data_IF_111149047274
#
_entry.id   IF_111149047274
#
_cell.length_a   1.000
_cell.length_b   1.000
_cell.length_c   1.000
_cell.angle_alpha   90.00
_cell.angle_beta   90.00
_cell.angle_gamma   90.00
#
_symmetry.space_group_name_H-M   'P 1'
#
loop_
_entity.id
_entity.type
_entity.pdbx_description
1 polymer ?
#
# COMPACT_ATOMS: atom_id res chain seq x y z
N UNK A 1 21.68 20.08 -7.06
CA UNK A 1 20.92 20.82 -8.13
C UNK A 1 20.64 19.25 -9.56
N UNK A 2 21.61 17.83 -9.25
CA UNK A 2 21.39 17.44 -10.36
C UNK A 2 20.27 16.56 -9.59
N UNK A 3 20.24 15.89 -8.31
CA UNK A 3 19.17 15.22 -8.32
C UNK A 3 17.10 15.88 -8.06
N UNK A 4 17.28 17.35 -8.27
CA UNK A 4 16.45 17.87 -8.65
C UNK A 4 15.79 17.36 -10.36
N UNK A 5 16.57 17.36 -10.68
CA UNK A 5 16.84 17.59 -12.31
C UNK A 5 16.18 15.65 -12.37
N UNK A 6 16.60 15.27 -11.71
CA UNK A 6 16.27 13.14 -11.77
C UNK A 6 14.95 13.41 -11.58
N UNK A 7 14.37 13.77 -10.24
CA UNK A 7 12.98 13.99 -9.73
C UNK A 7 11.94 14.40 -10.96
N UNK A 8 12.60 15.56 -11.66
CA UNK A 8 11.82 16.33 -13.07
C UNK A 8 11.82 15.14 -14.08
N UNK A 9 12.76 14.68 -14.15
CA UNK A 9 12.98 13.65 -15.09
C UNK A 9 11.89 12.12 -15.23
N UNK A 10 12.43 11.61 -13.66
CA UNK A 10 11.69 10.47 -13.81
C UNK A 10 9.94 10.58 -13.62
N UNK A 11 9.52 11.95 -13.00
CA UNK A 11 7.83 12.49 -13.29
C UNK A 11 7.39 12.39 -14.98
N UNK A 12 8.44 13.06 -15.18
CA UNK A 12 8.16 13.31 -17.16
C UNK A 12 7.98 11.98 -18.03
N UNK A 13 8.76 10.88 -17.11
CA UNK A 13 9.10 10.07 -18.15
C UNK A 13 8.05 9.09 -17.65
N UNK A 14 7.24 9.22 -16.03
CA UNK A 14 6.05 8.53 -15.87
C UNK A 14 4.62 8.96 -16.68
N UNK A 15 4.83 10.25 -17.48
CA UNK A 15 3.89 10.86 -17.90
C UNK A 15 3.70 9.66 -19.48
N UNK A 16 2.27 9.26 -19.72
CA UNK A 16 2.23 8.51 -21.20
C UNK A 16 2.60 9.66 -22.27
N UNK A 17 3.00 9.20 -23.22
CA UNK A 17 3.65 9.95 -24.69
C UNK A 17 2.57 10.86 -25.22
N UNK A 18 1.90 10.06 -24.86
CA UNK A 18 -0.07 10.36 -26.15
C UNK A 18 -0.75 11.00 -25.41
N UNK A 19 -0.59 12.01 -24.01
CA UNK A 19 -1.40 12.87 -23.83
C UNK A 19 -1.41 14.33 -24.65
N UNK A 20 -2.34 14.77 -25.67
CA UNK A 20 -2.21 16.18 -26.36
C UNK A 20 -2.35 16.81 -25.43
N UNK A 21 -1.42 17.51 -24.63
CA UNK A 21 -1.43 18.49 -23.76
C UNK A 21 -1.23 19.47 -24.17
N UNK A 22 -2.37 20.85 -24.13
CA UNK A 22 -2.14 22.35 -24.75
C UNK A 22 -0.78 23.14 -24.13
N UNK A 23 -0.31 23.86 -24.50
CA UNK A 23 1.59 23.87 -24.19
C UNK A 23 1.21 24.53 -22.87
N UNK A 24 1.19 23.68 -21.70
CA UNK A 24 1.90 24.03 -20.60
C UNK A 24 2.84 23.69 -19.87
N UNK A 25 2.99 24.65 -19.03
CA UNK A 25 4.00 24.66 -17.68
C UNK A 25 4.86 23.66 -17.76
N UNK A 26 6.26 23.81 -17.66
CA UNK A 26 7.17 22.84 -17.94
C UNK A 26 7.76 22.38 -16.89
N UNK A 27 6.61 22.78 -14.88
CA UNK A 27 7.06 22.58 -13.62
C UNK A 27 6.26 21.50 -13.66
N UNK A 28 6.27 20.30 -12.76
CA UNK A 28 5.72 19.92 -11.80
C UNK A 28 4.69 20.27 -10.66
N UNK A 29 3.62 20.27 -10.97
CA UNK A 29 2.90 21.58 -10.32
C UNK A 29 2.29 21.43 -9.12
N UNK A 30 2.46 19.90 -8.48
CA UNK A 30 2.36 19.54 -7.31
C UNK A 30 3.70 20.31 -6.48
N UNK A 31 4.84 20.82 -7.20
CA UNK A 31 5.42 21.73 -6.56
C UNK A 31 5.47 23.15 -5.98
N UNK A 32 4.62 23.67 -7.05
CA UNK A 32 4.11 24.75 -7.04
C UNK A 32 2.78 25.53 -5.59
N UNK A 33 2.62 24.23 -5.05
CA UNK A 33 1.42 23.96 -4.08
C UNK A 33 2.05 24.31 -2.74
N UNK A 34 3.08 24.41 -2.40
CA UNK A 34 4.10 24.86 -1.03
C UNK A 34 5.21 25.87 -1.12
N UNK A 35 5.55 26.47 -0.64
CA UNK A 35 6.27 27.41 -0.44
C UNK A 35 7.66 27.01 -0.84
N UNK A 36 8.51 27.43 -2.18
CA UNK A 36 9.71 27.13 -2.26
C UNK A 36 10.98 27.23 -1.15
N UNK A 37 10.49 27.51 -0.40
CA UNK A 37 11.70 27.06 0.95
C UNK A 37 11.43 25.84 1.19
N UNK A 38 10.17 25.14 1.34
CA UNK A 38 10.02 23.83 2.00
C UNK A 38 10.10 22.22 0.88
N UNK A 39 10.33 23.21 -1.08
CA UNK A 39 11.24 22.46 -1.61
C UNK A 39 12.40 22.46 -1.59
N UNK A 40 13.52 23.49 -1.29
CA UNK A 40 14.86 22.88 -1.11
C UNK A 40 14.91 22.58 -0.18
N UNK A 41 14.15 22.63 1.18
CA UNK A 41 14.68 22.05 2.52
C UNK A 41 14.47 20.27 2.37
N UNK A 42 13.44 20.11 1.18
CA UNK A 42 13.17 18.33 1.23
C UNK A 42 13.76 17.82 0.18
N UNK A 43 14.70 18.75 -1.11
CA UNK A 43 15.33 18.11 -2.01
C UNK A 43 16.81 18.67 -1.25
N UNK A 44 17.28 18.52 -0.85
CA UNK A 44 18.25 19.45 0.20
C UNK A 44 19.00 17.76 0.71
N UNK A 45 17.35 17.19 1.47
CA UNK A 45 17.72 16.23 2.95
C UNK A 45 16.96 14.48 1.75
N UNK A 46 16.20 14.74 1.37
CA UNK A 46 15.58 13.48 0.75
C UNK A 46 16.76 12.73 -0.54
N UNK A 47 16.75 11.55 -0.51
CA UNK A 47 17.49 10.74 -1.38
C UNK A 47 16.98 10.29 -2.58
N UNK A 48 15.87 9.96 -2.13
CA UNK A 48 14.96 9.15 -3.05
C UNK A 48 13.63 10.21 -3.14
N UNK A 49 13.05 9.79 -4.96
CA UNK A 49 11.56 10.52 -4.85
C UNK A 49 10.44 9.95 -4.30
N UNK A 50 10.61 8.59 -3.59
CA UNK A 50 9.09 8.57 -3.09
C UNK A 50 9.37 9.45 -2.06
N UNK A 51 10.45 9.50 -1.22
CA UNK A 51 10.39 10.14 0.58
C UNK A 51 10.35 11.78 -0.21
N UNK A 52 10.70 12.24 -1.52
CA UNK A 52 10.07 14.14 -1.40
C UNK A 52 8.84 13.91 -1.84
N UNK A 53 8.29 12.75 -2.56
CA UNK A 53 6.95 13.30 -2.72
C UNK A 53 6.06 13.10 -1.54
N UNK A 54 6.52 12.13 -0.64
CA UNK A 54 5.57 11.97 0.75
C UNK A 54 5.64 13.44 1.37
N UNK A 55 6.97 14.13 1.51
CA UNK A 55 7.01 15.18 2.34
C UNK A 55 6.64 16.13 1.51
N UNK A 56 5.69 16.49 0.30
CA UNK A 56 5.49 17.12 -0.59
C UNK A 56 4.12 17.36 -0.16
N UNK A 57 3.28 15.81 0.25
CA UNK A 57 1.91 15.31 0.27
C UNK A 57 1.66 15.68 1.65
N UNK A 58 2.72 15.41 2.25
CA UNK A 58 2.13 15.68 3.62
C UNK A 58 1.74 17.09 4.16
N UNK A 59 3.33 18.09 3.55
CA UNK A 59 2.99 19.34 3.77
C UNK A 59 1.97 20.19 3.14
N UNK A 60 1.21 19.45 2.00
CA UNK A 60 0.04 20.03 1.57
C UNK A 60 -1.07 19.60 2.28
N UNK A 61 -0.97 18.33 2.65
CA UNK A 61 -2.38 17.81 3.60
C UNK A 61 -2.75 18.60 5.09
N UNK A 62 -1.38 18.27 5.65
CA UNK A 62 -1.41 19.28 6.58
C UNK A 62 -1.18 20.53 7.06
N UNK A 63 -0.62 21.17 5.93
CA UNK A 63 -0.52 22.69 5.76
C UNK A 63 0.99 22.82 6.80
N UNK A 64 1.99 22.21 6.87
CA UNK A 64 2.50 21.95 7.46
C UNK A 64 3.97 23.34 6.84
N UNK A 65 4.21 24.20 8.74
CA UNK A 65 5.06 24.78 8.16
C UNK A 65 6.74 24.63 7.95
N UNK A 66 7.64 25.18 7.88
CA UNK A 66 9.31 24.84 7.86
C UNK A 66 8.82 23.84 8.65
N UNK A 67 9.07 24.90 9.64
CA UNK A 67 9.67 24.16 10.89
C UNK A 67 9.27 22.91 11.52
N UNK A 68 8.04 22.89 11.20
CA UNK A 68 6.92 21.51 11.35
C UNK A 68 7.43 20.48 10.46
N UNK A 69 7.83 20.70 8.93
CA UNK A 69 8.62 19.44 7.77
C UNK A 69 9.97 19.40 8.21
N UNK A 70 10.91 20.68 8.48
CA UNK A 70 12.26 20.24 9.51
C UNK A 70 12.16 19.23 10.78
N UNK A 71 11.32 19.46 11.35
CA UNK A 71 10.76 18.45 12.21
C UNK A 71 10.62 16.78 11.95
N UNK A 72 9.69 17.07 10.87
CA UNK A 72 9.15 15.60 10.31
C UNK A 72 9.94 14.61 9.53
N UNK A 73 10.95 15.46 8.83
CA UNK A 73 12.20 15.15 7.88
C UNK A 73 13.01 14.50 8.96
N UNK A 74 13.65 15.11 10.01
CA UNK A 74 14.70 15.01 11.27
C UNK A 74 14.18 13.63 12.21
N UNK A 75 13.07 13.97 12.45
CA UNK A 75 12.30 12.61 13.36
C UNK A 75 12.28 11.07 12.08
N UNK A 76 12.08 11.55 10.90
CA UNK A 76 11.90 9.98 9.81
C UNK A 76 10.53 9.72 9.58
N UNK A 77 9.63 10.61 9.71
CA UNK A 77 8.21 10.06 8.92
C UNK A 77 7.90 9.50 8.13
N UNK A 78 8.77 9.64 6.90
CA UNK A 78 8.82 8.62 5.99
C UNK A 78 8.98 7.27 6.26
N UNK A 79 10.21 6.88 6.96
CA UNK A 79 10.67 5.87 7.38
C UNK A 79 9.60 5.15 8.26
N UNK A 80 9.07 5.87 9.03
CA UNK A 80 8.04 5.32 9.64
C UNK A 80 6.98 4.92 9.29
N UNK A 81 6.51 5.43 8.45
CA UNK A 81 4.93 5.67 7.49
C UNK A 81 5.39 4.18 6.31
N UNK A 82 6.68 4.40 6.09
CA UNK A 82 7.04 3.18 5.04
C UNK A 82 7.46 1.63 6.09
N UNK A 83 7.32 1.83 7.00
CA UNK A 83 7.03 0.36 8.16
C UNK A 83 5.82 -0.28 7.75
N UNK A 84 6.15 -1.64 7.21
CA UNK A 84 4.85 -2.27 7.10
C UNK A 84 3.86 -2.49 8.34
N UNK A 85 2.54 -2.45 8.38
CA UNK A 85 1.83 -2.71 9.33
C UNK A 85 1.65 -3.71 9.70
N UNK A 86 1.70 -4.51 10.89
CA UNK A 86 1.67 -5.44 11.32
C UNK A 86 1.87 -5.64 12.78
N UNK A 87 1.55 -7.24 12.94
CA UNK A 87 1.76 -7.69 14.52
C UNK A 87 2.62 -8.77 14.37
N UNK A 88 3.38 -9.10 13.79
CA UNK A 88 4.39 -10.60 13.52
C UNK A 88 5.51 -10.55 14.69
N UNK A 89 6.04 -9.51 14.81
CA UNK A 89 6.66 -9.80 16.31
C UNK A 89 6.43 -10.16 17.83
N UNK A 90 4.89 -10.07 17.50
CA UNK A 90 4.02 -10.77 18.76
C UNK A 90 3.82 -11.85 18.68
N UNK A 91 3.53 -12.24 17.61
CA UNK A 91 2.58 -13.32 17.02
C UNK A 91 3.12 -14.17 16.52
N UNK A 92 4.07 -14.49 15.98
CA UNK A 92 5.45 -15.34 14.89
C UNK A 92 6.69 -15.67 15.83
N UNK A 93 7.24 -16.37 15.96
CA UNK A 93 8.44 -17.09 16.33
C UNK A 93 9.88 -16.47 15.91
N UNK A 94 10.44 -16.15 16.74
CA UNK A 94 12.40 -15.39 15.62
C UNK A 94 12.60 -16.61 15.19
N UNK A 95 13.42 -16.57 13.85
CA UNK A 95 13.35 -15.65 12.84
C UNK A 95 12.62 -14.97 12.13
N UNK A 96 11.48 -16.73 11.67
CA UNK A 96 10.21 -15.89 10.56
C UNK A 96 9.36 -14.55 11.19
N UNK A 97 9.23 -14.20 12.42
CA UNK A 97 8.38 -12.85 12.45
C UNK A 97 9.02 -11.52 11.99
N UNK A 98 10.58 -11.75 12.05
CA UNK A 98 11.31 -10.90 11.35
C UNK A 98 11.59 -10.70 10.16
N UNK A 99 11.36 -11.91 9.57
CA UNK A 99 11.61 -12.20 8.04
C UNK A 99 10.30 -11.79 7.19
N UNK A 100 9.31 -12.07 7.49
CA UNK A 100 7.94 -11.91 7.71
C UNK A 100 7.83 -10.44 7.37
N UNK A 101 8.04 -9.85 8.17
CA UNK A 101 7.95 -8.06 8.48
C UNK A 101 8.92 -7.92 7.28
N UNK A 102 9.75 -8.16 7.21
CA UNK A 102 10.66 -7.36 5.91
C UNK A 102 10.05 -7.62 4.73
N UNK A 103 10.09 -8.94 4.82
CA UNK A 103 9.24 -9.10 3.09
C UNK A 103 7.40 -8.46 2.89
N UNK A 104 7.13 -7.88 4.15
CA UNK A 104 6.18 -7.36 3.72
C UNK A 104 6.10 -5.76 2.98
N UNK A 105 5.55 -5.81 2.00
CA UNK A 105 5.33 -4.44 1.83
C UNK A 105 4.22 -3.51 2.21
N UNK A 106 4.47 -2.56 2.58
CA UNK A 106 3.54 -1.37 3.21
C UNK A 106 2.35 -0.99 2.43
N UNK A 107 2.87 -1.06 1.09
CA UNK A 107 1.92 -0.60 -0.14
C UNK A 107 2.46 -1.08 -1.36
N UNK A 108 1.35 -1.89 -2.22
CA UNK A 108 1.44 -2.08 -3.35
C UNK A 108 1.36 -1.38 -4.46
N UNK A 109 1.73 -1.67 -5.57
CA UNK A 109 1.57 -0.92 -6.43
C UNK A 109 0.79 -1.80 -7.75
N UNK A 110 -0.36 -1.21 -7.66
CA UNK A 110 -1.52 -2.37 -8.89
C UNK A 110 -2.03 -1.56 -9.62
N UNK A 111 -1.14 -0.33 -10.10
CA UNK A 111 -1.54 0.37 -11.40
C UNK A 111 -1.47 -0.42 -12.98
N UNK A 112 -0.69 -1.86 -12.87
CA UNK A 112 -0.95 -2.19 -14.04
C UNK A 112 -1.93 -3.03 -14.06
N UNK A 113 -3.30 -2.90 -13.27
CA UNK A 113 -4.68 -3.71 -13.32
C UNK A 113 -5.16 -2.68 -14.21
N UNK A 114 -5.03 -1.54 -14.46
CA UNK A 114 -5.45 -0.84 -15.52
C UNK A 114 -7.33 -0.79 -14.84
N UNK A 115 -7.96 -0.57 -14.15
CA UNK A 115 -9.28 -0.47 -13.37
C UNK A 115 -9.56 0.91 -13.56
N UNK A 116 -10.90 0.52 -14.06
CA UNK A 116 -11.72 1.54 -14.23
C UNK A 116 -12.45 2.55 -13.17
N UNK A 117 -13.01 3.56 -12.67
CA UNK A 117 -13.51 4.26 -11.94
C UNK A 117 -14.17 3.41 -11.46
N UNK A 118 -14.44 3.59 -9.75
CA UNK A 118 -15.34 2.71 -8.91
C UNK A 118 -15.29 1.34 -8.94
N UNK A 119 -14.76 1.20 -9.63
CA UNK A 119 -14.47 -0.88 -9.52
C UNK A 119 -15.02 -1.66 -8.51
N UNK A 120 -15.48 -2.46 -8.11
CA UNK A 120 -16.19 -3.59 -6.98
C UNK A 120 -14.51 -4.21 -6.77
N UNK A 121 -14.70 -4.74 -5.42
CA UNK A 121 -13.86 -5.89 -5.09
C UNK A 121 -13.84 -7.18 -5.98
N UNK A 122 -14.99 -7.64 -6.75
CA UNK A 122 -14.98 -8.53 -7.49
C UNK A 122 -14.15 -8.47 -8.58
N UNK A 123 -13.66 -7.01 -8.95
CA UNK A 123 -13.35 -6.55 -10.09
C UNK A 123 -11.96 -6.06 -9.93
N UNK A 124 -11.76 -6.26 -8.70
CA UNK A 124 -10.06 -6.68 -8.39
C UNK A 124 -9.95 -7.57 -8.33
N UNK A 125 -10.36 -8.50 -7.58
CA UNK A 125 -9.72 -9.42 -7.59
C UNK A 125 -9.52 -10.45 -8.90
N UNK A 126 -11.04 -10.40 -9.61
CA UNK A 126 -10.86 -10.83 -11.06
C UNK A 126 -9.21 -10.22 -11.87
N UNK A 127 -8.97 -9.10 -12.11
CA UNK A 127 -8.23 -7.93 -12.41
C UNK A 127 -7.09 -8.43 -11.77
N UNK A 128 -6.39 -8.72 -10.51
CA UNK A 128 -5.15 -9.84 -10.11
C UNK A 128 -5.32 -10.50 -10.74
N UNK A 129 -5.90 -11.56 -10.86
CA UNK A 129 -5.96 -12.85 -11.10
C UNK A 129 -5.75 -13.10 -12.25
N UNK A 130 -5.74 -12.19 -13.33
CA UNK A 130 -5.79 -12.11 -15.06
C UNK A 130 -4.28 -11.50 -14.67
N UNK A 131 -3.85 -10.80 -14.08
CA UNK A 131 -2.31 -10.14 -14.22
C UNK A 131 -1.82 -11.17 -13.30
N UNK A 132 -1.75 -12.27 -12.63
CA UNK A 132 -1.43 -12.84 -11.27
C UNK A 132 0.13 -13.03 -11.71
N UNK A 133 0.94 -13.13 -12.57
CA UNK A 133 2.57 -12.70 -12.25
C UNK A 133 2.96 -11.68 -12.04
N UNK A 134 2.12 -10.42 -12.28
CA UNK A 134 2.65 -9.46 -11.89
C UNK A 134 2.35 -8.91 -10.04
N UNK A 135 1.11 -9.94 -10.23
CA UNK A 135 0.93 -9.35 -8.84
C UNK A 135 1.80 -10.48 -8.25
N UNK A 136 1.84 -11.21 -8.22
CA UNK A 136 3.04 -12.37 -7.61
C UNK A 136 4.39 -11.77 -7.64
N UNK A 137 4.66 -11.17 -8.46
CA UNK A 137 6.24 -9.98 -8.27
C UNK A 137 5.99 -8.86 -7.49
N UNK A 138 4.65 -8.20 -7.71
CA UNK A 138 4.42 -7.24 -6.59
C UNK A 138 4.65 -7.59 -4.98
N UNK A 139 3.76 -8.72 -4.63
CA UNK A 139 4.48 -9.85 -3.24
C UNK A 139 5.38 -9.75 -3.27
N UNK A 140 6.20 -9.64 -3.78
CA UNK A 140 7.99 -10.38 -3.66
C UNK A 140 8.22 -11.46 -4.32
N UNK A 141 9.47 -12.59 -3.64
CA UNK A 141 10.04 -13.41 -3.91
C UNK A 141 8.85 -14.51 -3.33
N UNK A 142 8.98 -15.45 -4.10
CA UNK A 142 8.96 -16.82 -3.37
C UNK A 142 7.80 -17.26 -2.89
N UNK A 143 6.47 -16.68 -3.66
CA UNK A 143 5.03 -16.01 -4.00
C UNK A 143 4.25 -17.36 -4.64
N UNK A 144 3.59 -18.21 -4.34
CA UNK A 144 3.06 -19.21 -5.19
C UNK A 144 1.67 -18.74 -4.80
N UNK A 145 0.79 -18.62 -6.04
CA UNK A 145 -0.85 -18.68 -5.82
C UNK A 145 -1.56 -20.28 -5.09
N UNK A 146 -2.06 -20.64 -4.39
CA UNK A 146 -2.26 -21.83 -3.55
C UNK A 146 -4.34 -21.90 -4.56
N UNK A 147 -4.65 -20.73 -4.91
CA UNK A 147 -5.96 -20.86 -4.90
C UNK A 147 -7.03 -19.55 -4.79
N UNK A 148 -7.80 -19.34 -5.36
CA UNK A 148 -8.75 -18.23 -5.12
C UNK A 148 -10.02 -18.65 -4.99
N UNK A 149 -10.63 -17.89 -4.01
CA UNK A 149 -12.18 -17.90 -3.42
C UNK A 149 -12.15 -18.98 -2.81
N UNK A 150 -11.57 -19.04 -1.62
CA UNK A 150 -11.29 -20.36 -1.20
C UNK A 150 -12.29 -20.64 -0.26
N UNK A 151 -13.58 -21.51 -0.57
CA UNK A 151 -14.56 -21.82 0.72
C UNK A 151 -14.53 -22.72 1.45
N UNK A 152 -14.80 -22.16 2.80
CA UNK A 152 -14.96 -22.94 3.79
C UNK A 152 -15.99 -23.02 4.72
N UNK A 153 -16.16 -23.92 5.46
CA UNK A 153 -17.72 -23.79 6.22
C UNK A 153 -16.87 -23.85 8.10
N UNK A 154 -17.56 -23.30 9.01
CA UNK A 154 -17.64 -23.84 10.08
C UNK A 154 -18.75 -23.10 11.22
N UNK A 155 -18.90 -23.75 12.49
CA UNK A 155 -20.30 -23.92 12.74
C UNK A 155 -21.10 -23.25 11.93
N UNK A 156 -21.19 -23.97 10.86
CA UNK A 156 -22.77 -23.78 10.10
C UNK A 156 -22.61 -22.24 9.13
N UNK A 157 -21.65 -21.72 9.62
CA UNK A 157 -21.08 -20.74 8.59
C UNK A 157 -20.64 -20.20 7.62
N UNK A 158 -20.58 -20.16 6.22
CA UNK A 158 -19.56 -20.84 5.36
C UNK A 158 -18.46 -19.00 5.09
N UNK A 159 -17.77 -19.40 4.95
CA UNK A 159 -16.67 -18.15 4.93
C UNK A 159 -15.92 -18.33 3.40
N UNK A 160 -15.27 -17.14 2.82
CA UNK A 160 -14.61 -17.33 1.74
C UNK A 160 -13.03 -16.20 1.64
N UNK A 161 -11.88 -17.18 1.02
CA UNK A 161 -10.87 -16.20 1.34
C UNK A 161 -10.70 -16.18 0.00
N UNK A 162 -10.01 -14.90 -0.55
CA UNK A 162 -10.16 -13.88 -1.56
C UNK A 162 -9.22 -14.26 -2.37
N UNK A 163 -7.88 -14.57 -1.76
CA UNK A 163 -6.37 -15.21 -2.44
C UNK A 163 -6.20 -15.86 -1.53
N UNK A 164 -5.94 -17.14 -1.35
CA UNK A 164 -4.62 -18.01 -0.71
C UNK A 164 -3.11 -18.08 -1.55
N UNK A 165 -1.90 -17.84 -0.90
CA UNK A 165 -0.96 -17.74 -1.55
C UNK A 165 -0.06 -18.61 -0.64
N UNK A 166 1.32 -19.53 -0.95
CA UNK A 166 1.82 -19.66 -0.38
C UNK A 166 3.32 -19.62 -0.30
N UNK A 167 4.35 -19.29 0.63
CA UNK A 167 5.46 -18.93 0.61
C UNK A 167 6.49 -19.48 0.96
N UNK A 168 7.18 -19.90 -0.23
CA UNK A 168 8.37 -21.19 0.05
C UNK A 168 9.19 -20.80 1.38
N UNK A 169 10.05 -19.98 0.99
CA UNK A 169 11.48 -19.06 2.05
C UNK A 169 10.95 -19.14 3.73
N UNK A 170 9.34 -18.68 3.67
CA UNK A 170 8.50 -18.75 5.02
C UNK A 170 8.12 -19.86 5.01
N UNK A 171 7.48 -20.67 4.60
CA UNK A 171 6.94 -22.28 4.63
C UNK A 171 5.80 -22.16 5.45
N UNK A 172 4.72 -21.25 4.77
CA UNK A 172 3.41 -20.83 5.24
C UNK A 172 2.68 -20.11 4.61
N UNK A 173 1.16 -20.74 4.83
CA UNK A 173 0.15 -19.81 3.88
C UNK A 173 0.24 -18.10 4.39
N UNK A 174 -0.50 -17.13 3.25
CA UNK A 174 -0.60 -16.16 3.26
C UNK A 174 -2.19 -16.16 3.10
N UNK A 175 -3.35 -15.92 3.49
CA UNK A 175 -4.47 -15.59 3.23
C UNK A 175 -4.84 -14.11 3.15
N UNK A 176 -5.15 -14.00 2.32
CA UNK A 176 -5.27 -12.23 1.54
C UNK A 176 -7.05 -12.03 1.68
N UNK A 177 -6.98 -10.86 2.50
CA UNK A 177 -8.18 -10.25 2.25
C UNK A 177 -8.14 -9.11 1.24
N UNK A 178 -8.80 -8.69 0.27
CA UNK A 178 -9.15 -7.71 -0.49
C UNK A 178 -10.27 -6.65 -0.55
N UNK A 179 -9.65 -5.23 -0.07
CA UNK A 179 -10.72 -4.02 0.57
C UNK A 179 -10.82 -2.85 -0.62
N UNK A 180 -11.71 -3.18 -1.84
CA UNK A 180 -11.70 -2.03 -2.15
C UNK A 180 -11.89 -0.19 -2.08
N UNK A 181 -12.30 -0.37 -0.38
CA UNK A 181 -12.13 0.82 0.81
C UNK A 181 -11.51 1.18 1.47
N UNK A 182 -11.76 1.92 2.61
CA UNK A 182 -10.61 2.47 3.45
C UNK A 182 -10.69 1.20 4.79
N UNK A 183 -9.64 1.12 5.15
CA UNK A 183 -9.46 0.35 6.51
C UNK A 183 -10.52 0.37 7.82
N UNK A 184 -11.09 -0.60 7.72
CA UNK A 184 -11.82 -0.78 9.13
C UNK A 184 -11.21 -2.36 10.11
N UNK A 185 -11.98 -2.26 11.31
CA UNK A 185 -11.32 -2.70 12.23
C UNK A 185 -12.26 -4.27 11.96
N UNK A 186 -12.94 -4.07 11.70
CA UNK A 186 -14.01 -5.68 11.69
C UNK A 186 -13.44 -6.25 10.32
N UNK A 187 -12.75 -5.77 9.45
CA UNK A 187 -11.83 -6.68 8.38
C UNK A 187 -10.85 -7.51 9.15
N UNK A 188 -10.56 -6.93 9.92
CA UNK A 188 -9.18 -8.10 11.12
C UNK A 188 -9.99 -8.71 11.58
N UNK A 189 -11.22 -8.58 11.94
CA UNK A 189 -11.92 -9.71 12.66
C UNK A 189 -12.31 -10.87 11.76
N UNK A 190 -12.69 -11.09 9.99
CA UNK A 190 -12.75 -11.54 9.36
C UNK A 190 -11.66 -12.20 8.94
N UNK A 191 -10.44 -11.06 8.41
CA UNK A 191 -9.53 -12.32 8.25
C UNK A 191 -8.46 -13.08 9.62
N UNK A 192 -9.07 -13.07 10.61
CA UNK A 192 -8.12 -13.46 11.62
C UNK A 192 -9.05 -15.29 11.47
N UNK A 193 -10.35 -15.13 11.31
CA UNK A 193 -11.11 -16.43 11.07
C UNK A 193 -10.44 -16.97 9.58
N UNK A 194 -10.28 -16.44 9.18
CA UNK A 194 -9.47 -17.58 7.70
C UNK A 194 -7.75 -17.64 8.33
N UNK A 195 -7.25 -17.01 8.50
CA UNK A 195 -6.00 -17.21 9.27
C UNK A 195 -6.13 -18.93 9.94
N UNK A 196 -6.96 -18.98 10.76
CA UNK A 196 -7.54 -19.75 11.80
C UNK A 196 -8.20 -20.81 10.66
N UNK A 197 -9.12 -21.03 9.94
CA UNK A 197 -9.56 -22.08 9.26
C UNK A 197 -8.08 -22.57 8.22
N UNK A 198 -7.10 -21.51 7.56
CA UNK A 198 -6.16 -21.93 6.72
C UNK A 198 -5.73 -22.78 7.79
N UNK A 199 -4.89 -22.54 8.82
CA UNK A 199 -4.42 -23.15 9.96
C UNK A 199 -4.90 -24.74 10.23
N UNK A 200 -6.39 -24.70 10.46
CA UNK A 200 -6.91 -25.75 11.08
C UNK A 200 -7.12 -27.41 9.82
N UNK A 201 -7.82 -25.89 8.39
CA UNK A 201 -8.21 -27.25 7.40
C UNK A 201 -7.08 -27.65 6.32
N UNK A 202 -6.27 -26.31 5.86
CA UNK A 202 -5.82 -26.76 4.88
C UNK A 202 -3.78 -26.90 5.31
N UNK A 203 -3.44 -25.83 5.98
CA UNK A 203 -1.91 -25.88 6.73
C UNK A 203 -1.42 -27.79 7.02
N UNK A 204 -0.57 -27.65 6.89
CA UNK A 204 0.17 -29.27 7.00
C UNK A 204 0.87 -28.81 8.26
N UNK A 205 1.20 -30.58 8.48
CA UNK A 205 1.84 -29.79 10.25
C UNK A 205 3.15 -29.51 10.18
N UNK A 206 3.94 -29.61 9.15
CA UNK A 206 5.27 -29.09 8.71
C UNK A 206 5.63 -27.21 8.57
N UNK A 207 4.27 -26.91 8.11
CA UNK A 207 3.93 -25.56 7.53
C UNK A 207 4.21 -24.71 9.11
N UNK A 208 4.50 -23.48 8.86
CA UNK A 208 4.61 -22.63 9.80
C UNK A 208 3.37 -21.82 9.83
N UNK A 209 3.03 -21.28 11.10
CA UNK A 209 1.83 -20.35 11.24
C UNK A 209 1.07 -19.82 10.08
N UNK A 210 0.03 -19.36 9.34
CA UNK A 210 -0.80 -18.55 8.45
C UNK A 210 -0.33 -17.46 8.49
N UNK A 211 -0.11 -16.45 8.06
CA UNK A 211 -0.16 -15.24 7.86
C UNK A 211 -1.03 -14.92 7.37
N UNK A 212 -2.03 -13.44 7.86
CA UNK A 212 -3.54 -13.00 7.30
C UNK A 212 -2.50 -11.56 6.39
N UNK A 213 -3.14 -11.20 5.46
CA UNK A 213 -2.60 -9.94 4.92
C UNK A 213 -4.16 -9.36 4.32
N UNK A 214 -4.61 -7.97 4.93
CA UNK A 214 -5.71 -7.25 4.29
C UNK A 214 -4.97 -6.43 3.62
N UNK A 215 -5.65 -6.36 1.90
CA UNK A 215 -4.82 -5.31 1.10
C UNK A 215 -6.01 -4.54 0.94
N UNK A 216 -5.91 -2.64 1.36
CA UNK A 216 -6.80 -2.07 1.46
C UNK A 216 -6.36 -0.82 0.79
N UNK A 217 -7.53 0.30 0.43
CA UNK A 217 -7.04 1.35 -0.48
C UNK A 217 -6.29 2.28 0.42
N UNK A 218 -6.72 2.55 1.54
CA UNK A 218 -6.04 3.65 2.44
C UNK A 218 -6.11 3.11 4.17
N UNK A 219 -5.22 3.24 4.62
CA UNK A 219 -5.21 3.11 6.24
C UNK A 219 -4.52 4.31 6.43
N UNK A 220 -4.97 4.12 8.36
CA UNK A 220 -4.57 5.12 9.40
C UNK A 220 -3.63 4.07 9.83
N UNK A 221 -2.74 4.37 10.22
CA UNK A 221 -2.15 3.92 11.10
C UNK A 221 -1.98 3.31 12.63
N UNK A 222 -2.21 4.26 13.07
CA UNK A 222 -2.24 4.10 14.79
C UNK A 222 -3.83 3.35 14.67
N UNK A 223 -4.72 3.56 13.80
CA UNK A 223 -5.99 2.79 14.10
C UNK A 223 -5.53 0.98 13.72
N UNK A 224 -4.69 0.83 12.66
CA UNK A 224 -4.52 -0.07 12.39
C UNK A 224 -3.66 -1.15 13.58
N UNK A 225 -2.69 -0.36 14.02
CA UNK A 225 -1.63 -0.75 14.86
C UNK A 225 -2.57 -1.25 16.17
N UNK A 226 -3.31 0.01 16.77
CA UNK A 226 -4.33 -0.37 17.75
C UNK A 226 -4.99 -1.70 17.53
N UNK A 227 -5.76 -2.23 16.66
CA UNK A 227 -6.74 -2.82 16.06
C UNK A 227 -5.99 -4.55 16.56
N UNK A 228 -4.74 -4.57 15.38
CA UNK A 228 -3.87 -6.11 15.21
C UNK A 228 -2.93 -5.87 16.82
N UNK A 229 -3.37 -4.78 17.69
CA UNK A 229 -2.74 -5.56 19.24
C UNK A 229 -3.70 -6.39 19.84
N UNK A 230 -4.86 -5.94 19.60
CA UNK A 230 -6.30 -6.94 19.83
C UNK A 230 -6.26 -8.53 19.60
N UNK A 231 -5.30 -8.96 18.80
CA UNK A 231 -5.43 -10.12 17.62
C UNK A 231 -3.81 -11.06 18.30
N UNK A 232 -4.36 -12.38 18.03
CA UNK A 232 -3.55 -13.27 18.56
C UNK A 232 -2.70 -14.35 17.01
N UNK A 233 -3.07 -13.53 16.18
CA UNK A 233 -2.70 -13.96 14.87
C UNK A 233 -1.97 -13.39 14.03
N UNK A 234 -1.03 -13.66 13.08
CA UNK A 234 0.05 -12.88 12.49
C UNK A 234 -1.28 -12.25 11.64
N UNK A 235 -0.94 -11.14 11.75
CA UNK A 235 -1.64 -10.20 10.20
C UNK A 235 -0.51 -9.03 10.39
N UNK A 236 -1.37 -8.54 9.00
CA UNK A 236 -0.78 -7.47 8.52
C UNK A 236 -1.40 -6.74 7.64
N UNK A 237 -1.69 -5.46 7.67
CA UNK A 237 -2.42 -4.55 6.55
C UNK A 237 -1.04 -3.73 5.83
N UNK A 238 -1.32 -3.58 4.29
CA UNK A 238 -0.67 -3.13 3.32
C UNK A 238 -1.88 -2.01 2.65
N UNK A 239 -1.41 -1.28 2.37
CA UNK A 239 -2.44 -0.20 0.91
C UNK A 239 -1.96 -0.58 -0.41
N UNK A 240 -2.69 -0.12 -1.25
CA UNK A 240 -2.35 0.01 -2.72
C UNK A 240 -3.04 1.09 -3.02
N UNK A 241 -2.04 1.76 -3.95
CA UNK A 241 -2.15 2.81 -5.40
C UNK A 241 -2.35 1.90 -6.41
N UNK A 242 -3.59 2.16 -7.20
CA UNK A 242 -3.75 1.33 -8.41
C UNK A 242 -4.08 2.68 -9.81
N UNK A 243 -3.61 3.83 -9.66
CA UNK A 243 -2.89 4.55 -10.10
C UNK A 243 -2.23 5.66 -9.43
N UNK A 244 -1.02 5.90 -10.24
CA UNK A 244 -0.50 7.04 -9.53
C UNK A 244 -0.49 8.36 -10.52
N UNK A 245 -0.90 7.88 -11.67
CA UNK A 245 -1.66 9.18 -12.68
C UNK A 245 -3.23 9.87 -11.70
N UNK A 246 -4.05 9.08 -11.61
CA UNK A 246 -5.23 8.83 -11.11
C UNK A 246 -5.10 10.63 -9.88
N UNK A 247 -4.05 10.16 -9.16
CA UNK A 247 -3.76 10.76 -7.92
C UNK A 247 -2.88 12.06 -8.69
N UNK A 248 -2.57 12.74 -9.65
CA UNK A 248 -1.95 13.38 -10.21
C UNK A 248 -3.36 14.27 -10.51
N UNK A 249 -4.35 13.07 -11.53
CA UNK A 249 -5.20 13.78 -12.31
C UNK A 249 -6.73 14.64 -11.04
N UNK A 250 -6.87 13.88 -10.17
CA UNK A 250 -7.67 14.23 -9.01
C UNK A 250 -6.89 15.98 -8.23
N UNK A 251 -5.74 15.75 -7.88
CA UNK A 251 -5.02 16.96 -7.79
C UNK A 251 -5.10 18.12 -8.63
N UNK A 252 -5.29 17.64 -10.12
CA UNK A 252 -5.36 18.64 -11.16
C UNK A 252 -6.77 19.21 -11.38
N UNK A 253 -7.89 18.24 -10.94
CA UNK A 253 -9.20 18.56 -11.16
C UNK A 253 -9.46 19.54 -10.01
N UNK A 254 -9.14 19.29 -8.73
CA UNK A 254 -9.46 19.86 -7.61
C UNK A 254 -8.55 21.42 -7.87
N UNK A 255 -7.80 21.81 -8.58
CA UNK A 255 -7.30 22.75 -8.95
C UNK A 255 -7.43 23.57 -9.52
N UNK A 256 -8.93 22.88 -10.72
CA UNK A 256 -8.97 24.06 -11.71
C UNK A 256 -10.56 24.29 -10.90
N UNK A 257 -11.11 23.94 -10.66
CA UNK A 257 -12.23 24.63 -9.89
C UNK A 257 -12.28 25.81 -8.97
N UNK A 258 -10.98 25.42 -8.33
CA UNK A 258 -10.48 26.95 -7.60
C UNK A 258 -9.99 28.27 -8.45
N UNK A 259 -9.48 27.63 -9.53
CA UNK A 259 -9.17 29.16 -10.44
C UNK A 259 -10.42 29.78 -11.04
N UNK A 260 -11.75 28.34 -11.56
CA UNK A 260 -12.88 29.02 -11.98
C UNK A 260 -13.43 29.83 -11.21
N UNK A 261 -13.33 29.77 -9.67
CA UNK A 261 -14.18 30.30 -8.60
C UNK A 261 -13.15 31.96 -8.23
N UNK A 262 -12.77 32.27 -8.49
CA UNK A 262 -11.64 32.85 -7.98
C UNK A 262 -11.64 34.49 -9.14
#
# INVERSE_FOLDING_TARGET
MHFFAQVVQQIKDALPTNVNIAPVKPFPYFLGMIPWGHNIEIFSVCKDVKEAVFYIEKTIQNNWSRAMLSHAIAAGFYKDAAKPLNNFALTLPKPQGDLAAEMMKSELNLGFLRLREGYTEAELEEALVLNLQRFLLEMGKDFLLRGQQIEFTVGGESGKIDLLLYNLELMCYYAIELKVKPFKSEYVGQLSLYVTAVDKLIKRPQDNPTIGILICQKANREKVEWTLEGFNKPMGVSTYTDNLMRMVEEHLDALQVVTESA
#
